data_IF_246017526892
#
_entry.id   IF_246017526892
#
_cell.length_a   1.000
_cell.length_b   1.000
_cell.length_c   1.000
_cell.angle_alpha   90.00
_cell.angle_beta   90.00
_cell.angle_gamma   90.00
#
_symmetry.space_group_name_H-M   'P 1'
#
loop_
_entity.id
_entity.type
_entity.pdbx_description
1 polymer ?
#
# COMPACT_ATOMS: atom_id res chain seq x y z
N UNK A 1 11.55 1.52 6.41
CA UNK A 1 9.96 1.18 5.60
C UNK A 1 9.03 0.94 6.16
N UNK A 2 7.44 1.52 5.44
CA UNK A 2 6.08 1.55 6.03
C UNK A 2 5.45 0.57 7.12
N UNK A 3 5.87 1.02 8.54
CA UNK A 3 5.50 0.51 10.08
C UNK A 3 4.09 0.82 9.87
N UNK A 4 3.35 1.75 9.40
CA UNK A 4 1.66 2.17 9.69
C UNK A 4 1.42 1.15 8.56
N UNK A 5 1.70 0.51 7.72
CA UNK A 5 0.36 -0.28 7.11
C UNK A 5 0.95 -1.62 7.37
N UNK A 6 1.87 -2.11 8.14
CA UNK A 6 2.15 -3.69 8.81
C UNK A 6 1.32 -3.75 9.78
N UNK A 7 0.44 -4.44 10.17
CA UNK A 7 -0.66 -5.23 10.98
C UNK A 7 0.20 -4.84 12.34
N UNK A 8 -0.63 -5.67 13.30
CA UNK A 8 -0.07 -5.92 14.49
C UNK A 8 0.31 -6.98 15.06
N UNK A 9 -0.23 -7.91 13.80
CA UNK A 9 0.43 -9.53 14.11
C UNK A 9 0.82 -10.13 12.92
N UNK A 10 1.90 -10.81 12.77
CA UNK A 10 3.18 -11.54 11.97
C UNK A 10 1.99 -11.71 10.80
N UNK A 11 0.73 -12.17 10.64
CA UNK A 11 -0.01 -12.69 9.29
C UNK A 11 -0.78 -11.31 9.12
N UNK A 12 -0.84 -10.17 9.56
CA UNK A 12 -0.77 -9.03 8.87
C UNK A 12 0.08 -7.97 8.47
N UNK A 13 1.44 -8.72 8.85
CA UNK A 13 2.87 -8.58 8.03
C UNK A 13 2.79 -8.36 6.48
N UNK A 14 4.00 -7.63 5.63
CA UNK A 14 4.20 -8.21 4.43
C UNK A 14 5.82 -8.76 4.90
N UNK A 15 5.78 -10.35 4.92
CA UNK A 15 7.11 -10.50 4.57
C UNK A 15 7.75 -11.27 3.04
N UNK A 16 7.32 -10.25 2.68
CA UNK A 16 7.74 -10.31 0.78
C UNK A 16 8.72 -9.66 0.30
N UNK A 17 9.48 -10.14 -0.30
CA UNK A 17 10.71 -9.21 -0.63
C UNK A 17 10.32 -7.89 -1.36
N UNK A 18 11.18 -6.70 -0.73
CA UNK A 18 10.63 -5.18 -1.26
C UNK A 18 11.14 -5.26 -2.70
N UNK A 19 11.47 -5.96 -3.48
CA UNK A 19 12.16 -5.98 -4.71
C UNK A 19 11.12 -6.36 -5.93
N UNK A 20 9.88 -7.25 -5.21
CA UNK A 20 9.08 -8.00 -6.00
C UNK A 20 7.67 -6.85 -5.98
N UNK A 21 7.52 -7.25 -7.15
CA UNK A 21 5.43 -7.03 -7.56
C UNK A 21 5.30 -7.32 -6.55
N UNK A 22 5.19 -8.73 -5.89
CA UNK A 22 4.19 -9.16 -4.86
C UNK A 22 4.01 -8.50 -3.60
N UNK A 23 5.04 -7.86 -2.89
CA UNK A 23 5.16 -6.85 -2.40
C UNK A 23 4.34 -5.40 -2.38
N UNK A 24 4.89 -4.95 -4.22
CA UNK A 24 3.97 -3.63 -4.35
C UNK A 24 2.53 -3.84 -3.95
N UNK A 25 1.87 -5.38 -5.05
CA UNK A 25 0.48 -5.40 -4.70
C UNK A 25 0.18 -5.58 -3.26
N UNK A 26 0.67 -6.17 -2.28
CA UNK A 26 0.37 -6.30 -1.26
C UNK A 26 0.01 -5.06 -0.52
N UNK A 27 0.95 -4.00 -0.46
CA UNK A 27 0.93 -2.04 -0.05
C UNK A 27 -0.26 -1.68 -0.85
N UNK A 28 -0.11 -1.93 -1.97
CA UNK A 28 -1.56 -1.53 -3.09
C UNK A 28 -2.84 -1.85 -2.69
N UNK A 29 -2.76 -3.12 -2.30
CA UNK A 29 -3.86 -3.97 -1.62
C UNK A 29 -4.73 -3.10 -0.35
N UNK A 30 -3.17 -2.97 0.45
CA UNK A 30 -3.70 -2.66 2.42
C UNK A 30 -4.31 -1.09 1.63
N UNK A 31 -3.53 -0.50 0.95
CA UNK A 31 -4.28 0.93 0.88
C UNK A 31 -5.43 0.96 0.07
N UNK A 32 -5.86 -0.11 -0.56
CA UNK A 32 -7.20 -0.32 -1.38
C UNK A 32 -8.22 -0.70 -0.33
N UNK A 33 -8.17 -0.75 0.92
CA UNK A 33 -8.68 -1.34 1.78
C UNK A 33 -8.91 -3.02 2.22
N UNK A 34 -8.01 -4.08 1.55
CA UNK A 34 -8.00 -5.04 1.88
C UNK A 34 -7.25 -5.63 3.08
N UNK A 35 -8.06 -6.66 3.71
CA UNK A 35 -7.53 -6.58 5.19
C UNK A 35 -6.31 -7.16 5.53
N UNK A 36 -5.72 -8.42 4.59
CA UNK A 36 -4.73 -8.22 4.81
C UNK A 36 -4.20 -9.67 5.02
N UNK A 37 -5.20 -10.80 5.30
CA UNK A 37 -4.95 -11.70 6.60
C UNK A 37 -4.33 -12.93 5.27
N UNK A 38 -3.52 -13.79 6.12
CA UNK A 38 -2.76 -15.10 5.52
C UNK A 38 -3.86 -15.70 4.93
N UNK A 39 -5.11 -16.14 5.71
CA UNK A 39 -5.89 -17.03 5.76
C UNK A 39 -6.75 -16.92 4.40
N UNK A 40 -7.03 -15.19 4.25
CA UNK A 40 -7.59 -14.49 2.95
C UNK A 40 -6.56 -14.90 1.44
N UNK A 41 -6.78 -15.34 0.45
CA UNK A 41 -6.40 -14.99 -1.11
C UNK A 41 -5.50 -13.49 -1.21
N UNK A 42 -4.72 -13.43 -1.88
CA UNK A 42 -4.41 -12.02 -2.87
C UNK A 42 -5.10 -11.21 -2.98
N UNK A 43 -5.13 -10.01 -2.69
CA UNK A 43 -6.39 -8.73 -3.17
C UNK A 43 -6.33 -9.18 -4.65
N UNK A 44 -7.52 -9.08 -4.46
CA UNK A 44 -8.34 -8.82 -6.18
C UNK A 44 -8.14 -7.85 -6.79
N UNK A 45 -8.82 -7.53 -8.20
CA UNK A 45 -8.40 -6.55 -9.35
C UNK A 45 -8.86 -5.08 -8.78
N UNK A 46 -10.14 -5.70 -8.51
CA UNK A 46 -11.13 -3.97 -7.72
C UNK A 46 -10.16 -3.58 -7.00
N UNK A 47 -9.68 -4.11 -5.57
CA UNK A 47 -9.41 -3.82 -4.49
C UNK A 47 -7.79 -3.27 -4.72
N UNK A 48 -7.26 -4.01 -5.74
CA UNK A 48 -6.18 -3.34 -6.42
C UNK A 48 -6.04 -2.07 -7.09
N UNK A 49 -7.40 -1.75 -7.85
CA UNK A 49 -7.51 -0.43 -8.65
C UNK A 49 -7.56 0.66 -7.37
N UNK A 50 -8.56 0.16 -6.86
CA UNK A 50 -8.70 0.98 -5.28
C UNK A 50 -7.78 2.07 -5.09
N UNK A 51 -6.52 0.45 -4.48
CA UNK A 51 -5.55 1.31 -3.83
C UNK A 51 -4.19 1.83 -5.12
N UNK A 52 -4.65 1.76 -6.32
CA UNK A 52 -4.07 3.13 -7.24
C UNK A 52 -4.42 3.97 -7.60
N UNK A 53 -5.77 4.05 -7.17
CA UNK A 53 -6.14 5.27 -7.40
C UNK A 53 -5.78 6.39 -6.50
N UNK A 54 -5.89 5.76 -5.02
CA UNK A 54 -5.22 5.92 -3.99
C UNK A 54 -4.02 6.65 -3.57
N UNK A 55 -3.21 5.40 -4.21
CA UNK A 55 -1.97 6.05 -4.07
C UNK A 55 -1.53 7.10 -4.78
N UNK A 56 -2.60 6.88 -6.20
CA UNK A 56 -2.09 8.47 -6.99
C UNK A 56 -2.29 9.64 -6.81
N UNK A 57 -3.24 9.39 -6.02
CA UNK A 57 -3.47 11.04 -4.63
C UNK A 57 -2.90 11.22 -4.36
N UNK A 58 -2.15 10.67 -2.99
CA UNK A 58 -1.42 10.55 -2.41
C UNK A 58 0.09 11.15 -3.33
N UNK A 59 0.78 10.69 -3.96
CA UNK A 59 2.00 10.73 -5.05
C UNK A 59 1.64 12.41 -5.07
N UNK A 60 0.53 12.70 -6.06
CA UNK A 60 0.03 14.30 -5.49
C UNK A 60 -0.01 14.92 -4.90
N UNK A 61 -0.57 14.77 -3.84
CA UNK A 61 -0.95 15.58 -2.43
C UNK A 61 0.68 15.65 -2.05
N UNK A 62 1.88 14.82 -2.40
CA UNK A 62 3.30 14.48 -1.68
C UNK A 62 3.88 15.44 -2.77
N UNK A 63 3.40 15.83 -4.04
CA UNK A 63 4.13 16.37 -4.75
C UNK A 63 3.67 18.22 -4.82
N UNK A 64 2.72 17.99 -4.16
CA UNK A 64 2.34 19.68 -4.07
C UNK A 64 2.70 20.17 -2.83
N UNK A 65 2.79 19.53 -1.71
CA UNK A 65 3.58 19.76 -0.57
C UNK A 65 4.66 20.41 -0.24
N UNK A 66 5.58 19.14 -1.80
CA UNK A 66 6.88 19.76 -1.68
C UNK A 66 7.26 20.73 -2.47
N UNK A 67 6.42 21.20 -3.52
CA UNK A 67 6.76 22.52 -4.96
C UNK A 67 6.11 23.53 -3.67
N UNK A 68 5.28 23.67 -2.47
CA UNK A 68 5.15 24.95 -1.72
C UNK A 68 5.91 25.42 -0.54
N UNK A 69 7.21 23.84 0.08
CA UNK A 69 8.24 23.79 0.70
C UNK A 69 9.41 24.41 0.40
N UNK A 70 9.09 24.83 -0.86
CA UNK A 70 10.25 24.97 -1.57
C UNK A 70 10.51 27.18 -1.37
N UNK A 71 10.14 28.20 -0.32
CA UNK A 71 10.44 29.34 -0.03
C UNK A 71 11.18 29.38 1.21
#
# INVERSE_FOLDING_TARGET
MNKKLQGKTIKLQNHNNPKTTKWAAWIIGRIGGWKGYDSQGPPGVIILKKGLDRLSYIIEGAKLVKDEGTL
#
